data_IF_353552505161
#
_entry.id   IF_353552505161
#
_cell.length_a   1.000
_cell.length_b   1.000
_cell.length_c   1.000
_cell.angle_alpha   90.00
_cell.angle_beta   90.00
_cell.angle_gamma   90.00
#
_symmetry.space_group_name_H-M   'P 1'
#
loop_
_entity.id
_entity.type
_entity.pdbx_description
1 polymer ?
#
# COMPACT_ATOMS: atom_id res chain seq x y z
N UNK A 1 -18.18 0.42 15.46
CA UNK A 1 -18.71 0.33 13.56
C UNK A 1 -17.81 1.20 13.12
N UNK A 2 -17.26 1.08 12.26
CA UNK A 2 -16.70 2.25 11.16
C UNK A 2 -17.92 2.80 10.77
N UNK A 3 -17.78 4.24 10.29
CA UNK A 3 -18.99 4.51 9.73
C UNK A 3 -18.27 4.60 7.81
N UNK A 4 -19.56 4.59 6.61
CA UNK A 4 -19.40 3.97 5.54
C UNK A 4 -19.18 5.55 5.14
N UNK A 5 -18.72 5.86 3.51
CA UNK A 5 -18.35 7.06 2.90
C UNK A 5 -19.43 7.80 3.25
N UNK A 6 -21.14 6.91 2.69
CA UNK A 6 -22.10 7.78 2.93
C UNK A 6 -22.38 8.48 4.18
N UNK A 7 -22.25 7.65 5.12
CA UNK A 7 -22.53 8.57 6.44
C UNK A 7 -21.38 9.38 6.92
N UNK A 8 -20.10 9.29 6.71
CA UNK A 8 -19.30 10.49 6.51
C UNK A 8 -19.71 11.95 5.69
N UNK A 9 -20.62 11.58 4.63
CA UNK A 9 -21.00 12.61 3.64
C UNK A 9 -22.50 13.64 4.80
N UNK A 10 -23.25 12.53 4.95
CA UNK A 10 -24.48 13.23 5.85
C UNK A 10 -23.66 14.00 6.62
N UNK A 11 -22.61 13.51 7.37
CA UNK A 11 -21.91 14.40 8.62
C UNK A 11 -21.58 15.65 8.29
N UNK A 12 -20.98 15.57 7.14
CA UNK A 12 -20.64 16.95 6.57
C UNK A 12 -21.39 17.98 6.27
N UNK A 13 -22.86 17.33 5.66
CA UNK A 13 -24.09 18.30 5.23
C UNK A 13 -24.41 18.61 6.42
N UNK A 14 -24.28 18.34 7.70
CA UNK A 14 -24.99 18.64 8.75
C UNK A 14 -24.45 19.73 9.42
N UNK A 15 -22.75 19.50 9.72
CA UNK A 15 -21.48 20.54 9.69
C UNK A 15 -21.97 21.85 8.46
N UNK A 16 -22.01 21.64 7.83
CA UNK A 16 -22.23 22.69 6.66
C UNK A 16 -23.82 23.74 7.16
N UNK A 17 -24.75 22.95 7.47
CA UNK A 17 -25.28 23.81 8.09
C UNK A 17 -26.57 24.80 6.99
N UNK A 18 -27.06 23.89 6.16
CA UNK A 18 -27.77 24.51 5.26
C UNK A 18 -29.18 24.26 5.15
N UNK A 19 -29.90 25.03 5.52
CA UNK A 19 -31.38 24.40 5.35
C UNK A 19 -32.40 24.20 4.39
N UNK A 20 -32.20 25.18 3.21
CA UNK A 20 -33.29 24.79 2.24
C UNK A 20 -32.50 25.02 0.76
N UNK A 21 -31.39 25.03 0.60
CA UNK A 21 -30.40 25.17 -0.76
C UNK A 21 -28.92 24.28 -0.56
N UNK A 22 -29.09 22.92 -1.22
CA UNK A 22 -27.69 22.43 -1.06
C UNK A 22 -26.34 23.47 -1.78
N UNK A 23 -25.75 24.22 -1.58
CA UNK A 23 -24.85 24.58 -2.37
C UNK A 23 -23.67 23.90 -2.70
N UNK A 24 -23.28 22.69 -2.14
CA UNK A 24 -22.14 22.13 -2.64
C UNK A 24 -23.14 20.69 -3.20
N UNK A 25 -22.53 20.13 -4.07
CA UNK A 25 -23.05 18.96 -4.50
C UNK A 25 -22.44 17.72 -3.84
N UNK A 26 -23.28 16.51 -4.00
CA UNK A 26 -22.49 15.86 -3.46
C UNK A 26 -20.78 15.20 -3.94
N UNK A 27 -20.73 15.54 -5.31
CA UNK A 27 -19.34 14.96 -5.61
C UNK A 27 -18.23 16.24 -5.36
N UNK A 28 -19.13 17.34 -4.72
CA UNK A 28 -17.73 18.19 -4.43
C UNK A 28 -17.34 18.26 -3.32
N UNK A 29 -18.26 17.69 -2.21
CA UNK A 29 -17.97 16.95 -0.62
C UNK A 29 -16.97 16.04 -1.00
N UNK A 30 -17.36 15.05 -2.30
CA UNK A 30 -16.54 13.65 -1.86
C UNK A 30 -15.08 14.18 -2.15
N UNK A 31 -15.01 14.68 -3.30
CA UNK A 31 -13.09 15.36 -3.55
C UNK A 31 -12.78 16.19 -2.37
N UNK A 32 -13.63 17.19 -1.83
CA UNK A 32 -12.87 17.51 -0.03
C UNK A 32 -12.70 16.70 0.70
N UNK A 33 -13.54 15.09 0.66
CA UNK A 33 -13.31 13.73 1.76
C UNK A 33 -12.02 13.48 1.19
N UNK A 34 -11.49 12.98 0.04
CA UNK A 34 -10.46 12.56 -0.55
C UNK A 34 -9.36 13.20 0.14
N UNK A 35 -9.63 14.92 -0.15
CA UNK A 35 -8.25 15.52 0.27
C UNK A 35 -8.21 15.39 1.78
N UNK A 36 -9.17 15.77 2.58
CA UNK A 36 -9.56 16.34 4.06
C UNK A 36 -8.41 14.51 4.65
N UNK A 37 -8.74 13.16 4.33
CA UNK A 37 -8.45 11.91 4.36
C UNK A 37 -6.62 12.18 4.16
N UNK A 38 -6.44 12.46 3.36
CA UNK A 38 -4.68 13.05 3.00
C UNK A 38 -4.01 13.82 4.34
N UNK A 39 -4.83 15.04 4.44
CA UNK A 39 -4.79 15.78 5.24
C UNK A 39 -4.52 15.54 6.62
N UNK A 40 -5.63 14.68 6.81
CA UNK A 40 -5.48 14.27 8.09
C UNK A 40 -4.84 12.82 8.55
N UNK A 41 -4.71 11.72 7.28
CA UNK A 41 -3.46 10.85 7.68
C UNK A 41 -1.70 11.41 7.94
N UNK A 42 -1.73 12.94 6.75
CA UNK A 42 -0.52 13.53 7.34
C UNK A 42 -0.15 13.43 8.61
N UNK A 43 -0.70 14.00 9.81
CA UNK A 43 -1.09 14.31 10.95
C UNK A 43 -0.99 12.84 11.70
N UNK A 44 -2.25 11.95 12.06
CA UNK A 44 -2.66 10.85 12.08
C UNK A 44 -2.48 9.49 11.67
N UNK A 45 -1.54 9.01 11.00
CA UNK A 45 -1.40 8.20 9.78
C UNK A 45 -1.91 6.92 10.48
N UNK A 46 -2.29 6.04 9.93
CA UNK A 46 -2.65 4.50 10.38
C UNK A 46 -1.54 3.98 10.70
N UNK A 47 -0.81 2.97 11.48
CA UNK A 47 0.49 2.24 11.24
C UNK A 47 0.12 0.80 11.15
N UNK A 48 0.75 0.52 9.70
CA UNK A 48 1.06 -0.87 9.40
C UNK A 48 2.10 -1.72 9.40
N UNK A 49 1.43 -2.75 10.11
CA UNK A 49 2.92 -4.03 10.02
C UNK A 49 3.44 -4.45 8.60
N UNK A 50 3.87 -4.61 7.75
CA UNK A 50 4.13 -5.44 6.40
C UNK A 50 5.51 -6.27 6.96
N UNK A 51 4.84 -7.59 6.14
CA UNK A 51 6.57 -8.66 5.77
C UNK A 51 6.60 -8.14 4.56
N UNK A 52 7.98 -8.31 4.47
CA UNK A 52 8.68 -8.33 3.48
C UNK A 52 9.72 -9.47 2.91
N UNK A 53 9.89 -10.12 1.99
CA UNK A 53 10.42 -11.13 1.81
C UNK A 53 11.84 -10.66 1.22
N UNK A 54 12.92 -11.38 2.23
CA UNK A 54 14.35 -11.13 2.29
C UNK A 54 14.73 -12.12 0.90
N UNK A 55 15.46 -11.29 -0.44
CA UNK A 55 15.90 -12.39 -1.04
C UNK A 55 17.74 -12.63 -1.09
N UNK A 56 17.63 -13.84 -0.51
CA UNK A 56 19.02 -14.43 -0.73
C UNK A 56 19.58 -16.11 -1.01
N UNK A 57 18.84 -15.72 -2.23
CA UNK A 57 18.50 -17.54 -2.92
C UNK A 57 20.10 -17.24 -4.02
N UNK A 58 20.90 -17.86 -3.99
CA UNK A 58 22.74 -18.28 -4.89
C UNK A 58 22.23 -19.27 -5.34
N UNK A 59 23.52 -19.42 -6.75
CA UNK A 59 23.57 -20.64 -7.05
C UNK A 59 24.35 -20.66 -8.01
N UNK A 60 24.48 -21.95 -8.68
CA UNK A 60 25.89 -21.64 -10.05
C UNK A 60 25.23 -22.25 -11.23
N UNK A 61 25.14 -21.93 -12.30
CA UNK A 61 25.25 -21.85 -13.57
C UNK A 61 25.46 -23.45 -14.06
N UNK A 62 24.55 -24.42 -14.45
CA UNK A 62 25.20 -25.35 -14.81
C UNK A 62 25.60 -25.68 -16.39
N UNK A 63 25.02 -25.43 -17.20
CA UNK A 63 24.79 -24.96 -18.36
C UNK A 63 25.01 -23.53 -19.18
N UNK A 64 26.17 -23.33 -20.84
CA UNK A 64 25.84 -22.11 -20.75
C UNK A 64 24.73 -22.03 -22.17
N UNK A 65 24.17 -20.76 -22.29
CA UNK A 65 22.93 -20.80 -22.66
C UNK A 65 22.32 -19.26 -22.75
N UNK A 66 22.31 -18.85 -24.39
CA UNK A 66 22.40 -17.42 -24.15
C UNK A 66 21.08 -16.92 -23.52
N UNK A 67 21.16 -15.57 -23.57
CA UNK A 67 20.32 -14.74 -22.22
C UNK A 67 19.72 -15.92 -21.17
N UNK A 68 20.10 -16.61 -20.74
CA UNK A 68 19.07 -17.83 -19.88
C UNK A 68 20.07 -17.66 -18.45
N UNK A 69 19.67 -18.07 -17.78
CA UNK A 69 20.42 -18.77 -16.35
C UNK A 69 19.44 -19.64 -16.27
N UNK A 70 20.79 -21.14 -16.21
CA UNK A 70 20.44 -22.67 -16.28
C UNK A 70 20.89 -23.15 -14.93
N UNK A 71 20.14 -23.61 -14.17
CA UNK A 71 20.52 -24.48 -12.92
C UNK A 71 19.87 -25.86 -12.45
N UNK A 72 20.03 -26.46 -13.06
CA UNK A 72 19.33 -27.44 -12.55
C UNK A 72 19.72 -28.35 -11.31
N UNK A 73 20.97 -27.61 -10.89
CA UNK A 73 21.18 -28.38 -9.76
C UNK A 73 20.87 -27.89 -8.35
N UNK A 74 20.15 -26.81 -8.52
CA UNK A 74 19.03 -26.32 -7.35
C UNK A 74 17.84 -26.37 -7.95
N UNK A 75 17.76 -26.36 -9.00
CA UNK A 75 16.19 -25.95 -9.23
C UNK A 75 15.24 -25.12 -8.72
N UNK A 76 15.32 -24.05 -8.31
CA UNK A 76 14.93 -23.17 -6.81
C UNK A 76 13.99 -22.04 -7.78
N UNK A 77 14.00 -21.54 -9.00
CA UNK A 77 13.27 -20.85 -9.59
C UNK A 77 12.19 -20.60 -9.27
N UNK A 78 11.27 -19.37 -9.56
CA UNK A 78 10.12 -18.85 -9.38
C UNK A 78 9.16 -18.30 -10.64
N UNK A 79 8.16 -18.52 -11.01
CA UNK A 79 7.52 -17.77 -11.48
C UNK A 79 7.75 -16.18 -10.99
N UNK A 80 6.99 -16.10 -9.37
CA UNK A 80 7.08 -14.92 -9.12
C UNK A 80 9.01 -14.08 -9.32
N UNK A 81 9.82 -14.61 -9.96
CA UNK A 81 11.01 -13.99 -10.43
C UNK A 81 11.24 -13.51 -10.79
N UNK A 82 10.33 -12.95 -12.12
CA UNK A 82 10.44 -11.99 -13.36
C UNK A 82 10.52 -11.10 -12.39
N UNK A 83 11.02 -9.93 -13.17
CA UNK A 83 11.58 -8.64 -12.63
C UNK A 83 12.95 -8.55 -11.31
N UNK A 84 13.27 -9.77 -10.87
CA UNK A 84 14.22 -9.55 -9.98
C UNK A 84 15.89 -9.17 -10.82
N UNK A 85 16.79 -9.57 -10.21
CA UNK A 85 17.66 -9.18 -10.11
C UNK A 85 18.95 -10.37 -9.90
N UNK A 86 19.57 -10.61 -10.98
CA UNK A 86 20.49 -11.21 -10.86
C UNK A 86 21.84 -10.78 -11.47
N UNK A 87 22.76 -11.01 -10.12
CA UNK A 87 24.30 -10.60 -10.25
C UNK A 87 25.34 -12.23 -10.44
N UNK A 88 26.16 -12.16 -11.54
CA UNK A 88 27.21 -12.84 -11.57
C UNK A 88 28.13 -12.26 -10.80
N UNK A 89 28.34 -13.43 -9.63
CA UNK A 89 29.58 -13.04 -8.80
C UNK A 89 31.31 -13.28 -9.51
N UNK A 90 30.97 -14.26 -10.66
CA UNK A 90 32.63 -14.16 -11.65
C UNK A 90 33.00 -13.29 -12.26
N UNK A 91 31.84 -12.68 -12.66
CA UNK A 91 32.18 -11.60 -13.90
C UNK A 91 31.67 -10.53 -13.74
N UNK A 92 31.00 -10.37 -12.51
CA UNK A 92 31.13 -8.82 -11.90
C UNK A 92 29.40 -7.89 -12.75
N UNK A 93 28.74 -8.97 -13.42
CA UNK A 93 27.90 -8.56 -14.57
C UNK A 93 26.46 -8.63 -13.72
N UNK A 94 25.87 -8.13 -14.95
CA UNK A 94 23.75 -7.33 -14.22
C UNK A 94 22.95 -8.26 -14.74
N UNK A 95 21.39 -8.62 -14.91
CA UNK A 95 20.50 -8.90 -15.82
C UNK A 95 19.27 -8.73 -14.94
N UNK A 96 18.02 -8.33 -15.26
CA UNK A 96 17.29 -8.55 -14.87
C UNK A 96 16.36 -10.07 -15.36
N UNK A 97 15.77 -10.79 -14.49
CA UNK A 97 14.66 -11.89 -15.05
C UNK A 97 13.82 -11.40 -15.46
N UNK A 98 13.81 -11.73 -16.95
CA UNK A 98 12.74 -10.96 -17.85
C UNK A 98 11.40 -12.32 -18.32
N UNK A 99 11.85 -13.28 -18.12
CA UNK A 99 11.12 -14.54 -18.11
C UNK A 99 10.90 -15.65 -17.17
N UNK A 100 9.82 -16.48 -17.12
CA UNK A 100 10.61 -17.69 -16.55
C UNK A 100 9.77 -18.65 -17.32
N UNK A 101 10.89 -20.16 -17.20
CA UNK A 101 10.26 -21.00 -18.36
C UNK A 101 10.35 -22.43 -17.09
N UNK A 102 11.25 -23.09 -15.75
CA UNK A 102 10.79 -24.19 -15.55
C UNK A 102 11.75 -23.01 -13.59
N UNK A 103 11.41 -24.03 -13.00
CA UNK A 103 12.39 -24.41 -11.78
C UNK A 103 13.80 -24.49 -11.92
N UNK A 104 14.18 -24.62 -12.71
CA UNK A 104 15.94 -24.73 -13.40
C UNK A 104 16.18 -23.93 -14.39
N UNK A 105 15.25 -23.14 -14.70
CA UNK A 105 15.68 -22.04 -16.12
C UNK A 105 15.12 -20.61 -15.93
N UNK A 106 15.19 -19.35 -16.20
CA UNK A 106 15.01 -18.13 -16.29
C UNK A 106 15.79 -17.69 -17.24
N UNK A 107 14.74 -16.64 -18.32
CA UNK A 107 15.51 -15.82 -18.99
C UNK A 107 15.85 -14.81 -18.64
N UNK A 108 17.34 -14.12 -18.98
CA UNK A 108 17.76 -13.03 -18.80
C UNK A 108 17.40 -12.15 -19.53
N UNK A 109 18.00 -10.54 -19.48
CA UNK A 109 18.17 -9.59 -20.08
C UNK A 109 19.41 -9.50 -21.24
N UNK A 110 19.99 -9.98 -20.24
CA UNK A 110 21.05 -9.84 -21.21
C UNK A 110 21.77 -11.66 -20.81
N UNK A 111 22.86 -11.71 -22.15
CA UNK A 111 23.80 -12.88 -21.79
C UNK A 111 25.03 -12.47 -20.94
N UNK A 112 24.96 -12.76 -19.76
CA UNK A 112 25.71 -12.81 -18.67
C UNK A 112 26.33 -14.48 -17.80
N UNK A 113 25.91 -15.27 -18.97
CA UNK A 113 26.23 -16.85 -17.58
C UNK A 113 26.67 -17.76 -18.50
N UNK A 114 27.52 -18.20 -18.20
CA UNK A 114 28.17 -19.00 -18.48
C UNK A 114 28.79 -20.56 -17.70
N UNK A 115 28.59 -21.95 -17.95
CA UNK A 115 28.71 -23.21 -17.11
C UNK A 115 29.78 -22.65 -16.07
N UNK A 116 29.08 -22.97 -14.79
CA UNK A 116 30.16 -22.99 -13.56
C UNK A 116 29.92 -21.79 -13.40
N UNK A 117 29.37 -20.59 -13.40
CA UNK A 117 29.99 -19.43 -13.01
C UNK A 117 28.54 -19.04 -11.81
N UNK A 118 28.95 -18.33 -10.50
CA UNK A 118 28.17 -18.40 -9.85
C UNK A 118 27.46 -16.72 -9.75
N UNK A 119 26.14 -16.79 -8.93
CA UNK A 119 25.30 -16.31 -8.99
C UNK A 119 24.56 -15.72 -7.68
N UNK A 120 24.21 -14.24 -7.30
CA UNK A 120 23.13 -13.92 -6.41
C UNK A 120 21.91 -13.74 -6.83
N UNK A 121 20.55 -13.95 -6.21
CA UNK A 121 19.32 -13.14 -6.99
C UNK A 121 19.08 -12.08 -5.78
N UNK A 122 18.68 -11.41 -6.38
CA UNK A 122 17.93 -9.91 -5.35
C UNK A 122 16.68 -9.68 -5.69
N UNK A 123 15.89 -8.97 -4.94
CA UNK A 123 14.49 -8.09 -5.14
C UNK A 123 14.77 -7.25 -6.46
N UNK A 124 13.41 -7.02 -7.15
CA UNK A 124 13.19 -5.90 -8.01
C UNK A 124 13.74 -4.90 -7.25
N UNK A 125 14.94 -4.06 -8.22
CA UNK A 125 15.52 -3.08 -8.12
C UNK A 125 16.06 -2.63 -6.94
N UNK A 126 16.60 -4.06 -6.60
CA UNK A 126 17.46 -3.93 -5.37
C UNK A 126 19.08 -4.37 -6.29
N UNK A 127 20.22 -4.35 -5.63
CA UNK A 127 21.42 -4.20 -5.91
C UNK A 127 22.38 -5.22 -4.60
N UNK A 128 21.76 -5.28 -3.51
CA UNK A 128 22.44 -6.50 -2.85
C UNK A 128 21.23 -7.36 -1.99
N UNK A 129 21.67 -8.40 -0.79
CA UNK A 129 20.73 -8.75 -0.58
C UNK A 129 20.81 -8.08 1.12
N UNK A 130 20.94 -6.81 1.20
CA UNK A 130 20.71 -6.02 2.32
C UNK A 130 19.48 -5.23 1.83
N UNK A 131 18.74 -5.19 0.55
CA UNK A 131 17.97 -4.36 0.27
C UNK A 131 16.77 -4.79 0.09
N UNK A 132 15.59 -4.24 0.56
CA UNK A 132 13.88 -4.75 0.33
C UNK A 132 13.09 -3.98 -0.73
N UNK A 133 12.61 -4.52 -1.26
CA UNK A 133 11.96 -3.62 -2.16
C UNK A 133 10.82 -3.18 -1.67
N UNK A 134 10.14 -1.94 -1.63
CA UNK A 134 8.83 -1.26 -1.15
C UNK A 134 7.75 -0.50 -2.10
N UNK A 135 8.65 -0.84 -3.81
CA UNK A 135 7.80 -0.35 -4.62
C UNK A 135 6.27 -0.63 -4.56
N UNK A 136 6.17 -1.78 -4.41
CA UNK A 136 4.99 -2.60 -3.99
C UNK A 136 3.92 -2.09 -3.59
N UNK A 137 4.52 -1.22 -2.03
CA UNK A 137 3.83 -0.82 -1.07
C UNK A 137 3.33 0.78 -1.10
N UNK A 138 2.02 0.53 -2.07
CA UNK A 138 1.04 1.90 -2.30
C UNK A 138 0.41 2.70 -0.93
N UNK A 139 0.36 3.89 -0.84
CA UNK A 139 -0.38 5.10 -0.23
C UNK A 139 0.47 4.71 1.00
N UNK A 140 1.46 4.72 0.81
CA UNK A 140 2.74 4.92 2.20
C UNK A 140 2.84 6.62 2.26
N UNK A 141 2.66 7.38 3.35
CA UNK A 141 2.70 8.48 3.75
C UNK A 141 4.46 8.45 4.06
N UNK A 142 5.24 7.84 4.86
CA UNK A 142 6.30 7.83 5.32
C UNK A 142 6.98 6.54 6.05
N UNK A 143 8.08 6.51 5.92
CA UNK A 143 8.26 5.17 6.84
C UNK A 143 8.25 5.76 8.71
N UNK A 144 7.05 4.81 9.35
CA UNK A 144 6.70 5.01 10.68
C UNK A 144 7.25 4.30 11.40
N UNK A 145 8.70 4.95 12.25
CA UNK A 145 9.43 4.22 13.02
C UNK A 145 9.50 4.82 14.35
N UNK A 146 8.74 3.96 15.46
CA UNK A 146 9.06 4.74 16.62
C UNK A 146 10.23 4.57 17.18
N UNK A 147 11.02 3.32 16.48
CA UNK A 147 12.61 3.46 16.91
C UNK A 147 13.55 3.04 15.63
N UNK A 148 13.71 3.19 14.99
CA UNK A 148 14.47 3.02 13.72
C UNK A 148 14.59 1.55 13.56
N UNK A 149 13.91 1.01 13.85
CA UNK A 149 14.19 -0.72 14.07
C UNK A 149 13.14 -1.26 12.81
N UNK A 150 13.85 -2.23 11.78
CA UNK A 150 12.87 -3.16 11.26
C UNK A 150 13.01 -4.62 12.26
N UNK A 151 11.68 -5.06 12.67
CA UNK A 151 11.46 -6.31 12.88
C UNK A 151 12.28 -7.26 12.53
N UNK A 152 13.25 -8.49 12.56
CA UNK A 152 13.59 -9.66 11.77
C UNK A 152 12.46 -10.68 12.65
N UNK A 153 12.23 -11.95 11.79
CA UNK A 153 11.98 -12.95 12.28
C UNK A 153 13.20 -14.32 11.37
N UNK A 154 13.92 -13.70 12.90
CA UNK A 154 14.82 -15.52 12.51
C UNK A 154 14.16 -16.10 13.09
N UNK A 155 14.19 -17.89 12.53
CA UNK A 155 14.38 -19.19 13.30
C UNK A 155 14.37 -19.02 14.86
N UNK A 156 14.71 -18.12 15.54
CA UNK A 156 14.63 -17.99 16.95
C UNK A 156 13.99 -17.29 17.61
N UNK A 157 13.36 -17.11 19.10
CA UNK A 157 12.36 -16.93 19.33
C UNK A 157 12.28 -15.65 19.89
N UNK A 158 13.54 -14.22 19.63
CA UNK A 158 13.46 -13.17 19.74
C UNK A 158 13.50 -12.25 18.50
N UNK A 159 12.82 -11.30 18.50
CA UNK A 159 13.25 -10.42 16.88
C UNK A 159 14.16 -9.79 17.15
N UNK A 160 14.86 -9.76 16.34
CA UNK A 160 16.20 -8.70 16.11
C UNK A 160 15.93 -7.26 15.83
N UNK A 161 16.61 -6.57 15.81
CA UNK A 161 16.01 -4.78 16.07
C UNK A 161 17.30 -4.51 14.65
N UNK A 162 16.97 -4.06 13.35
CA UNK A 162 18.31 -3.14 12.92
C UNK A 162 17.80 -1.66 12.07
N UNK A 163 18.47 -1.35 12.20
CA UNK A 163 19.10 0.41 11.40
C UNK A 163 18.47 0.10 9.86
N UNK A 164 17.69 0.60 8.86
CA UNK A 164 18.06 0.87 8.00
C UNK A 164 18.11 2.34 7.11
N UNK A 165 18.43 2.24 5.71
CA UNK A 165 18.01 3.67 5.37
C UNK A 165 17.16 3.40 4.12
N UNK A 166 16.23 4.54 3.61
CA UNK A 166 15.20 4.20 2.07
C UNK A 166 16.21 4.97 1.64
N UNK A 167 17.06 4.16 0.26
CA UNK A 167 17.93 4.50 -0.68
C UNK A 167 16.74 5.01 -1.66
N UNK A 168 17.37 5.62 -3.17
CA UNK A 168 16.63 5.80 -4.26
C UNK A 168 16.47 4.65 -5.02
N UNK A 169 15.17 4.46 -5.33
CA UNK A 169 14.50 3.99 -6.28
C UNK A 169 13.45 2.57 -5.61
N UNK A 170 13.04 3.11 -4.36
CA UNK A 170 11.81 2.13 -3.66
C UNK A 170 12.66 1.19 -3.24
N UNK A 171 13.89 1.42 -2.35
CA UNK A 171 14.10 0.16 -1.26
C UNK A 171 14.74 0.61 -0.34
N UNK A 172 14.43 -0.34 0.40
CA UNK A 172 15.52 0.11 2.13
C UNK A 172 16.70 -1.08 2.73
N UNK A 173 17.33 0.03 2.39
CA UNK A 173 18.89 -1.07 2.69
C UNK A 173 19.33 -1.41 4.26
N UNK A 174 19.38 -2.43 4.85
CA UNK A 174 19.66 -2.31 5.89
C UNK A 174 20.74 -2.68 6.52
N UNK A 175 21.06 -1.80 7.22
CA UNK A 175 22.21 -1.24 8.01
C UNK A 175 22.82 -2.37 8.98
N UNK A 176 23.77 -3.24 8.43
CA UNK A 176 24.16 -4.21 9.31
C UNK A 176 25.95 -4.32 9.03
N UNK A 177 26.64 -4.27 9.55
CA UNK A 177 27.83 -4.19 9.77
C UNK A 177 28.93 -5.54 9.21
N UNK A 178 27.88 -6.70 9.32
CA UNK A 178 28.10 -7.86 9.49
C UNK A 178 27.48 -8.97 8.24
N UNK A 179 28.35 -9.63 7.26
CA UNK A 179 28.45 -10.59 6.74
C UNK A 179 26.44 -10.45 5.48
N UNK A 180 26.49 -11.33 4.61
CA UNK A 180 25.23 -11.85 3.83
C UNK A 180 24.17 -12.44 4.73
N UNK A 181 22.97 -11.93 4.71
CA UNK A 181 21.56 -12.41 5.24
C UNK A 181 21.40 -13.77 4.41
N UNK A 182 21.89 -14.78 4.77
CA UNK A 182 21.75 -16.23 4.44
C UNK A 182 20.59 -16.92 5.35
N UNK A 183 19.98 -16.26 6.35
CA UNK A 183 19.62 -16.94 7.04
C UNK A 183 17.87 -16.49 7.35
N UNK A 184 17.60 -15.26 6.73
CA UNK A 184 15.99 -14.34 7.10
C UNK A 184 15.63 -14.85 5.74
N UNK A 185 14.29 -15.07 5.42
CA UNK A 185 13.11 -15.26 4.45
C UNK A 185 12.35 -13.92 4.74
N UNK A 186 12.16 -13.16 5.63
CA UNK A 186 11.05 -12.41 6.14
C UNK A 186 11.80 -11.08 7.12
N UNK A 187 11.14 -9.62 6.54
CA UNK A 187 11.47 -8.42 7.39
C UNK A 187 10.09 -7.91 7.82
N UNK A 188 9.58 -7.94 9.01
CA UNK A 188 8.30 -7.00 9.52
C UNK A 188 9.05 -5.60 9.34
N UNK A 189 7.61 -4.78 8.83
CA UNK A 189 8.68 -2.97 8.88
C UNK A 189 7.08 -2.34 8.99
N UNK A 190 6.97 -1.82 10.20
CA UNK A 190 5.68 -0.61 10.15
C UNK A 190 5.84 0.63 9.28
N UNK A 191 4.88 0.77 8.49
CA UNK A 191 4.87 1.85 7.29
C UNK A 191 3.38 2.58 8.02
N UNK A 192 3.14 4.58 7.87
CA UNK A 192 2.48 5.20 7.84
C UNK A 192 1.78 5.41 6.55
N UNK A 193 0.79 5.39 6.67
CA UNK A 193 -0.39 4.63 5.71
C UNK A 193 -1.28 5.77 5.55
N UNK A 194 -1.75 6.33 4.80
CA UNK A 194 -3.18 6.82 4.46
C UNK A 194 -4.15 6.29 4.94
N UNK A 195 -5.37 6.64 5.90
CA UNK A 195 -6.25 6.24 5.89
C UNK A 195 -7.02 6.03 4.73
N UNK A 196 -7.84 4.74 4.47
CA UNK A 196 -8.79 4.69 3.23
C UNK A 196 -10.22 4.73 3.82
N UNK A 197 -10.95 5.30 3.04
CA UNK A 197 -12.51 5.52 3.16
C UNK A 197 -12.96 5.02 1.38
N UNK A 198 -13.85 3.45 1.14
CA UNK A 198 -13.82 3.88 -0.06
C UNK A 198 -14.92 4.34 -0.30
N UNK A 199 -15.40 4.20 -1.53
CA UNK A 199 -17.20 4.76 -2.09
C UNK A 199 -17.56 3.65 -2.42
N UNK A 200 -17.57 2.49 -1.46
CA UNK A 200 -18.45 1.35 -1.81
C UNK A 200 -19.82 0.99 -0.89
N UNK A 201 -20.85 0.58 -1.83
CA UNK A 201 -22.05 0.60 -1.06
C UNK A 201 -22.42 -0.69 -1.01
N UNK A 202 -21.61 -1.92 -1.08
CA UNK A 202 -21.54 -3.10 -0.76
C UNK A 202 -19.87 -3.57 -0.58
N UNK A 203 -19.61 -3.76 0.73
CA UNK A 203 -18.58 -4.31 1.29
C UNK A 203 -18.19 -5.78 1.00
N UNK A 204 -18.89 -6.77 0.48
CA UNK A 204 -18.89 -8.08 0.22
C UNK A 204 -18.68 -8.44 -1.20
N UNK A 205 -17.84 -9.45 -1.43
CA UNK A 205 -18.27 -10.04 -2.78
C UNK A 205 -17.35 -11.29 -2.34
N UNK A 206 -17.29 -12.17 -3.49
CA UNK A 206 -16.82 -13.29 -3.75
C UNK A 206 -15.86 -14.01 -4.79
N UNK A 207 -14.92 -14.49 -4.96
CA UNK A 207 -13.97 -14.79 -5.74
C UNK A 207 -14.61 -15.71 -6.88
N UNK A 208 -14.53 -15.15 -8.18
CA UNK A 208 -14.80 -15.67 -9.18
C UNK A 208 -14.07 -16.34 -9.97
N UNK A 209 -13.66 -17.48 -9.84
CA UNK A 209 -12.64 -17.85 -10.46
C UNK A 209 -13.24 -19.63 -10.35
N UNK A 210 -12.91 -20.38 -10.81
CA UNK A 210 -13.76 -21.84 -10.79
C UNK A 210 -12.13 -22.86 -9.88
N UNK A 211 -11.08 -22.52 -10.51
CA UNK A 211 -9.82 -23.36 -10.17
C UNK A 211 -9.23 -22.78 -8.78
N UNK A 212 -9.88 -21.67 -8.42
CA UNK A 212 -9.48 -20.81 -7.26
C UNK A 212 -8.02 -19.84 -7.60
N UNK A 213 -7.44 -19.74 -6.65
CA UNK A 213 -5.99 -18.81 -7.03
C UNK A 213 -5.11 -19.25 -5.84
N UNK A 214 -4.01 -19.41 -5.87
CA UNK A 214 -2.56 -20.04 -5.50
C UNK A 214 -2.22 -19.00 -4.45
N UNK A 215 -1.78 -19.69 -3.72
CA UNK A 215 -1.10 -18.61 -2.21
C UNK A 215 0.25 -17.76 -3.26
N UNK A 216 0.36 -16.23 -3.26
CA UNK A 216 0.91 -15.21 -3.99
C UNK A 216 0.72 -14.98 -5.07
N UNK A 217 -1.23 -15.42 -4.96
CA UNK A 217 -1.68 -14.55 -6.34
C UNK A 217 -1.22 -12.98 -5.90
N UNK A 218 -1.44 -12.10 -6.95
CA UNK A 218 -1.56 -10.97 -6.59
C UNK A 218 -2.72 -10.03 -7.59
N UNK A 219 -3.58 -10.87 -7.68
CA UNK A 219 -4.62 -10.74 -8.56
C UNK A 219 -6.04 -11.31 -8.69
N UNK A 220 -7.28 -11.07 -8.54
CA UNK A 220 -8.52 -12.05 -8.72
C UNK A 220 -9.61 -11.09 -9.38
N UNK A 221 -9.97 -12.31 -9.84
CA UNK A 221 -11.31 -12.13 -10.34
C UNK A 221 -12.88 -12.40 -9.04
N UNK A 222 -13.36 -11.16 -9.29
CA UNK A 222 -14.41 -11.17 -7.89
C UNK A 222 -15.94 -11.09 -8.49
N UNK A 223 -17.39 -11.31 -8.02
CA UNK A 223 -18.21 -11.73 -8.22
C UNK A 223 -18.99 -10.78 -6.55
N UNK A 224 -20.39 -10.76 -7.32
CA UNK A 224 -21.18 -10.37 -6.18
C UNK A 224 -21.15 -9.14 -5.74
N UNK A 225 -20.39 -8.14 -6.54
CA UNK A 225 -20.43 -6.72 -6.10
C UNK A 225 -21.71 -6.13 -5.83
N UNK A 226 -21.34 -4.41 -5.79
CA UNK A 226 -22.66 -3.51 -6.49
C UNK A 226 -22.80 -3.53 -7.99
N UNK A 227 -23.51 -3.15 -8.50
CA UNK A 227 -23.71 -3.07 -10.05
C UNK A 227 -22.55 -2.59 -10.38
N UNK A 228 -22.35 -1.56 -10.19
CA UNK A 228 -21.36 -0.10 -10.91
C UNK A 228 -20.47 0.50 -9.70
N UNK A 229 -19.94 0.99 -10.16
CA UNK A 229 -18.45 1.96 -9.21
C UNK A 229 -17.06 1.44 -9.81
N UNK A 230 -16.18 2.20 -8.65
CA UNK A 230 -15.10 1.58 -8.80
C UNK A 230 -14.27 1.65 -7.51
N UNK A 231 -13.57 0.31 -6.96
CA UNK A 231 -12.85 -0.05 -6.51
C UNK A 231 -11.50 0.21 -6.06
N UNK A 232 -11.49 1.60 -5.34
CA UNK A 232 -10.15 2.62 -5.31
C UNK A 232 -9.06 1.60 -5.16
N UNK A 233 -7.91 2.62 -5.46
CA UNK A 233 -6.04 2.47 -4.70
C UNK A 233 -6.20 2.49 -3.48
N UNK A 234 -5.78 1.40 -2.94
CA UNK A 234 -5.57 1.56 -1.09
C UNK A 234 -6.84 1.22 -0.78
N UNK A 235 -7.88 0.65 -1.16
CA UNK A 235 -8.87 0.27 -0.50
C UNK A 235 -8.50 -1.67 0.22
N UNK A 236 -8.68 -1.26 1.53
CA UNK A 236 -8.35 -2.77 2.15
C UNK A 236 -9.44 -3.90 1.66
N UNK A 237 -9.13 -5.14 2.31
CA UNK A 237 -9.89 -6.51 2.46
C UNK A 237 -9.25 -7.66 2.62
N UNK A 238 -10.14 -8.18 3.33
CA UNK A 238 -9.72 -9.79 3.89
C UNK A 238 -10.01 -10.74 2.90
N UNK A 239 -10.00 -11.77 3.16
CA UNK A 239 -10.91 -12.90 2.13
C UNK A 239 -10.96 -14.25 3.88
N UNK A 240 -12.41 -14.56 3.50
CA UNK A 240 -12.79 -15.70 4.70
C UNK A 240 -11.61 -16.24 5.00
N UNK A 241 -11.43 -17.19 5.97
CA UNK A 241 -10.61 -18.04 6.12
C UNK A 241 -8.90 -18.14 5.84
N UNK A 242 -8.92 -16.83 5.16
CA UNK A 242 -7.30 -16.24 4.78
C UNK A 242 -6.89 -15.41 5.68
N UNK A 243 -5.61 -15.38 6.38
CA UNK A 243 -4.93 -15.12 7.42
C UNK A 243 -4.33 -13.57 6.64
N UNK A 244 -4.23 -11.83 6.69
CA UNK A 244 -3.91 -11.36 6.33
C UNK A 244 -5.05 -10.19 6.00
N UNK A 245 -4.43 -8.76 5.57
CA UNK A 245 -5.02 -7.84 4.65
C UNK A 245 -4.44 -7.55 3.90
N UNK A 246 -5.13 -7.15 2.38
CA UNK A 246 -4.58 -6.55 1.26
C UNK A 246 -4.94 -5.64 0.76
N UNK A 247 -4.51 -4.82 0.46
CA UNK A 247 -4.35 -3.65 -0.83
C UNK A 247 -4.45 -3.35 -1.63
N UNK A 248 -5.64 -2.93 -2.62
CA UNK A 248 -5.37 -3.21 -3.90
C UNK A 248 -4.58 -1.89 -4.20
N UNK A 249 -4.01 -2.34 -5.53
CA UNK A 249 -2.63 -1.48 -5.71
C UNK A 249 -3.35 -0.67 -7.22
N UNK A 250 -4.34 -0.97 -7.59
CA UNK A 250 -4.88 0.02 -8.55
C UNK A 250 -6.41 -0.12 -8.56
N UNK A 251 -6.86 1.19 -9.06
CA UNK A 251 -8.48 1.48 -9.31
C UNK A 251 -8.56 -0.04 -10.07
N UNK A 252 -10.16 -0.30 -9.68
CA UNK A 252 -10.63 -1.43 -10.40
C UNK A 252 -12.42 -1.20 -10.93
N UNK A 253 -12.73 -1.04 -11.90
CA UNK A 253 -13.99 -0.63 -12.24
C UNK A 253 -15.13 -2.08 -11.80
N UNK A 254 -16.05 -1.46 -11.47
CA UNK A 254 -17.29 -2.99 -11.05
C UNK A 254 -17.96 -2.73 -12.52
N UNK A 255 -18.35 -3.87 -13.03
CA UNK A 255 -19.26 -3.98 -14.30
C UNK A 255 -19.83 -5.23 -13.72
N UNK A 256 -20.91 -4.78 -14.01
CA UNK A 256 -22.16 -6.34 -13.92
C UNK A 256 -22.26 -7.12 -12.67
N UNK A 257 -21.85 -6.22 -11.58
CA UNK A 257 -21.49 -7.01 -10.41
C UNK A 257 -20.06 -7.50 -10.35
N UNK A 258 -19.14 -7.47 -11.02
CA UNK A 258 -18.12 -8.48 -11.13
C UNK A 258 -16.52 -7.35 -10.94
N UNK A 259 -15.78 -7.79 -10.54
CA UNK A 259 -14.39 -6.85 -11.03
C UNK A 259 -13.72 -7.53 -11.02
N UNK A 260 -11.99 -7.38 -11.35
CA UNK A 260 -10.85 -7.81 -11.28
C UNK A 260 -9.70 -7.08 -10.68
N UNK A 261 -9.32 -7.26 -9.26
CA UNK A 261 -8.36 -6.42 -8.39
C UNK A 261 -7.17 -6.86 -8.66
N UNK A 262 -6.12 -6.15 -8.77
CA UNK A 262 -4.57 -6.16 -8.49
C UNK A 262 -3.75 -5.35 -7.13
N UNK A 263 -3.37 -6.31 -6.10
CA UNK A 263 -3.14 -5.75 -4.48
C UNK A 263 -2.01 -6.78 -4.29
N UNK A 264 -1.37 -6.13 -3.14
CA UNK A 264 -0.70 -6.57 -2.47
C UNK A 264 -0.62 -6.58 -0.85
N UNK A 265 -0.19 -7.61 0.20
CA UNK A 265 0.78 -8.21 -0.38
C UNK A 265 0.28 -9.49 -1.39
N UNK A 266 0.78 -10.87 -1.90
CA UNK A 266 0.09 -11.78 -2.48
C UNK A 266 -0.81 -12.52 -1.40
N UNK A 267 -1.32 -13.44 -2.20
CA UNK A 267 -1.99 -14.40 -0.94
C UNK A 267 -1.52 -15.09 -0.28
N UNK A 268 -1.49 -15.43 1.72
CA UNK A 268 -1.36 -16.21 2.26
C UNK A 268 -1.16 -17.62 2.01
N UNK A 269 -1.88 -17.90 1.53
CA UNK A 269 -2.48 -19.28 1.29
C UNK A 269 -3.44 -19.38 -0.23
N UNK A 270 -3.56 -20.35 -0.72
CA UNK A 270 -4.87 -20.46 -1.68
C UNK A 270 -5.67 -20.42 -1.64
N UNK A 271 -7.38 -19.71 -2.25
CA UNK A 271 -8.59 -19.60 -1.84
C UNK A 271 -9.05 -20.38 -3.25
N UNK A 272 -10.08 -20.84 -3.01
CA UNK A 272 -11.10 -21.24 -3.16
C UNK A 272 -12.08 -20.45 -4.07
N UNK A 273 -13.26 -20.75 -5.81
CA UNK A 273 -14.18 -20.12 -5.61
C UNK A 273 -15.27 -19.89 -4.93
N UNK A 274 -15.83 -18.74 -4.79
CA UNK A 274 -16.78 -18.74 -4.04
C UNK A 274 -16.66 -18.09 -2.50
N UNK A 275 -15.51 -18.09 -2.28
CA UNK A 275 -14.83 -17.75 -0.64
C UNK A 275 -15.44 -16.12 -0.71
N UNK A 276 -15.53 -15.90 0.27
CA UNK A 276 -16.22 -14.03 0.79
C UNK A 276 -14.53 -13.52 0.76
N UNK A 277 -15.24 -12.47 0.09
CA UNK A 277 -14.29 -11.01 0.16
C UNK A 277 -14.86 -9.63 1.04
N UNK A 278 -14.35 -9.65 1.80
CA UNK A 278 -14.71 -8.49 3.11
C UNK A 278 -13.57 -7.25 2.32
N UNK A 279 -14.30 -6.11 1.87
CA UNK A 279 -14.14 -4.81 2.58
C UNK A 279 -13.98 -4.08 3.11
N UNK A 280 -12.83 -3.53 4.12
CA UNK A 280 -13.11 -2.50 5.07
C UNK A 280 -13.25 -1.14 4.56
N UNK A 281 -14.95 -1.10 5.43
CA UNK A 281 -15.82 0.49 5.00
C UNK A 281 -15.05 1.91 5.37
N UNK A 282 -14.08 1.89 6.38
CA UNK A 282 -13.15 2.78 6.77
C UNK A 282 -12.25 2.09 7.38
N UNK A 283 -10.74 2.55 7.44
CA UNK A 283 -9.46 2.60 8.47
C UNK A 283 -9.34 4.00 9.30
N UNK A 284 -10.52 4.77 9.46
CA UNK A 284 -10.46 6.08 10.32
C UNK A 284 -10.77 5.10 11.52
N UNK A 285 -10.32 5.47 13.01
CA UNK A 285 -11.04 5.82 14.17
C UNK A 285 -11.88 6.47 14.13
N UNK A 286 -13.07 5.84 15.24
CA UNK A 286 -14.49 6.76 15.41
C UNK A 286 -13.95 8.30 15.70
N UNK A 287 -13.10 8.46 16.60
CA UNK A 287 -12.79 9.64 16.80
C UNK A 287 -12.08 10.72 15.32
N UNK A 288 -11.30 10.29 14.50
CA UNK A 288 -11.22 10.56 13.09
C UNK A 288 -12.01 11.16 12.21
N UNK A 289 -13.06 9.99 12.10
CA UNK A 289 -14.56 10.15 11.59
C UNK A 289 -15.22 11.36 11.85
N UNK A 290 -14.83 12.18 12.85
CA UNK A 290 -15.77 13.42 13.38
C UNK A 290 -14.99 14.46 12.84
N UNK A 291 -13.58 14.09 13.11
CA UNK A 291 -12.28 15.31 12.93
C UNK A 291 -12.63 15.70 11.43
N UNK A 292 -12.58 14.79 10.56
CA UNK A 292 -12.36 14.37 9.35
C UNK A 292 -13.62 15.40 8.45
N UNK A 293 -15.10 14.80 9.12
CA UNK A 293 -16.25 15.45 9.06
C UNK A 293 -16.20 17.04 9.59
N UNK A 294 -15.80 17.32 10.20
CA UNK A 294 -15.39 19.12 10.47
C UNK A 294 -14.42 19.73 9.98
N UNK A 295 -13.45 19.16 9.50
CA UNK A 295 -12.07 19.85 8.57
C UNK A 295 -12.50 19.82 7.49
N UNK A 296 -13.14 18.72 6.69
CA UNK A 296 -14.31 18.82 5.03
C UNK A 296 -14.87 19.87 5.09
N UNK A 297 -16.10 20.06 5.95
CA UNK A 297 -16.69 21.16 5.80
C UNK A 297 -16.18 22.25 5.90
N UNK A 298 -14.94 23.12 6.48
CA UNK A 298 -13.81 23.70 6.76
C UNK A 298 -13.33 24.03 5.54
N UNK A 299 -12.89 22.89 4.87
CA UNK A 299 -12.77 23.04 3.62
C UNK A 299 -13.73 23.51 2.70
N UNK A 300 -14.73 23.12 2.74
CA UNK A 300 -16.06 22.98 1.76
C UNK A 300 -15.97 25.09 1.73
N UNK A 301 -16.44 25.24 3.17
CA UNK A 301 -16.73 26.54 3.36
C UNK A 301 -15.60 27.74 2.62
N UNK A 302 -14.11 27.08 3.12
CA UNK A 302 -13.10 28.04 2.17
C UNK A 302 -12.71 28.01 1.22
N UNK A 303 -13.22 27.08 0.21
CA UNK A 303 -13.30 26.86 -1.26
C UNK A 303 -13.98 28.08 -2.12
N UNK A 304 -15.61 27.46 -1.53
CA UNK A 304 -16.49 28.84 -1.91
C UNK A 304 -16.13 30.01 -1.72
N UNK A 305 -15.27 30.55 -0.62
CA UNK A 305 -14.61 32.05 -0.87
C UNK A 305 -14.19 31.81 -1.77
N UNK A 306 -13.08 31.11 -2.30
CA UNK A 306 -11.97 31.43 -3.59
C UNK A 306 -12.73 30.85 -4.64
N UNK A 307 -13.85 30.89 -4.77
CA UNK A 307 -15.01 30.79 -6.57
C UNK A 307 -15.08 31.76 -6.74
N UNK A 308 -15.64 32.78 -5.73
CA UNK A 308 -16.18 34.29 -5.65
C UNK A 308 -15.31 35.31 -5.45
N UNK A 309 -14.26 35.21 -5.78
CA UNK A 309 -13.23 36.21 -6.20
C UNK A 309 -13.51 36.97 -7.54
N UNK A 310 -14.03 35.26 -8.34
CA UNK A 310 -13.77 35.61 -9.77
C UNK A 310 -15.76 36.34 -10.13
N UNK A 311 -16.47 36.46 -9.19
CA UNK A 311 -17.86 37.12 -9.99
C UNK A 311 -18.91 37.26 -8.84
N UNK A 312 -19.47 38.15 -8.74
CA UNK A 312 -21.04 38.53 -7.78
C UNK A 312 -20.91 38.65 -6.60
N UNK A 313 -22.02 39.38 -5.98
CA UNK A 313 -22.31 40.08 -5.10
C UNK A 313 -22.66 39.38 -3.89
N UNK A 314 -21.90 38.63 -2.84
CA UNK A 314 -22.14 37.92 -1.56
C UNK A 314 -21.26 39.15 -0.49
N UNK A 315 -22.03 39.96 0.37
CA UNK A 315 -21.18 40.63 0.92
C UNK A 315 -21.11 40.15 2.32
N UNK A 316 -22.00 40.51 3.86
CA UNK A 316 -21.42 39.76 5.18
C UNK A 316 -21.44 38.48 4.76
N UNK A 317 -22.07 37.45 4.25
CA UNK A 317 -22.04 36.07 4.28
C UNK A 317 -20.62 35.36 3.99
N UNK A 318 -19.87 36.10 2.76
CA UNK A 318 -18.98 35.74 2.78
C UNK A 318 -17.68 35.79 3.48
N UNK A 319 -17.69 36.61 4.79
CA UNK A 319 -16.75 37.05 6.01
C UNK A 319 -17.23 35.65 7.06
N UNK A 320 -18.53 35.18 7.00
CA UNK A 320 -19.25 34.27 7.87
C UNK A 320 -18.12 33.31 7.02
N UNK A 321 -18.71 32.28 6.26
CA UNK A 321 -18.17 31.36 5.40
C UNK A 321 -16.76 31.62 5.71
N UNK A 322 -15.82 32.45 5.63
CA UNK A 322 -14.64 32.22 5.76
C UNK A 322 -13.72 32.25 7.15
N UNK A 323 -14.64 32.53 8.00
CA UNK A 323 -14.94 32.76 9.58
C UNK A 323 -14.82 31.02 10.12
N UNK A 324 -16.08 30.81 9.98
CA UNK A 324 -16.53 29.58 10.34
C UNK A 324 -15.91 28.46 9.52
N UNK A 325 -15.43 28.48 8.59
CA UNK A 325 -14.34 27.51 7.81
C UNK A 325 -13.15 27.25 7.87
N UNK A 326 -12.69 28.42 8.51
CA UNK A 326 -11.06 28.62 9.58
C UNK A 326 -11.45 28.12 10.67
N UNK A 327 -12.64 27.94 11.80
CA UNK A 327 -12.57 28.03 12.49
C UNK A 327 -12.70 26.32 12.86
N UNK A 328 -13.99 25.44 12.06
CA UNK A 328 -14.14 24.42 11.96
C UNK A 328 -12.59 23.64 11.59
N UNK A 329 -11.99 24.24 10.51
CA UNK A 329 -10.31 23.74 10.64
C UNK A 329 -9.83 23.73 11.69
N UNK A 330 -9.30 24.79 11.96
CA UNK A 330 -8.59 24.86 13.07
C UNK A 330 -9.00 23.84 14.63
N UNK A 331 -10.05 23.76 14.81
CA UNK A 331 -11.00 22.81 15.87
C UNK A 331 -10.74 21.53 15.46
N UNK A 332 -11.55 21.09 14.03
CA UNK A 332 -10.51 19.69 13.45
C UNK A 332 -8.83 19.24 13.59
N UNK A 333 -7.90 20.61 13.48
CA UNK A 333 -6.47 20.33 13.51
C UNK A 333 -6.35 20.20 15.01
N UNK A 334 -6.65 20.79 16.01
CA UNK A 334 -6.19 20.87 17.05
C UNK A 334 -6.86 19.57 18.17
N UNK A 335 -7.97 18.70 17.59
CA UNK A 335 -8.21 17.28 18.09
C UNK A 335 -7.32 16.34 17.98
N UNK A 336 -6.40 16.86 16.83
CA UNK A 336 -5.52 16.19 16.15
C UNK A 336 -4.07 15.61 17.28
N UNK A 337 -4.03 14.30 17.62
CA UNK A 337 -2.88 14.62 18.44
C UNK A 337 -1.95 14.81 17.85
N UNK A 338 -0.67 15.46 18.61
CA UNK A 338 0.33 15.75 17.93
C UNK A 338 1.17 14.61 17.46
N UNK A 339 1.58 14.84 15.69
CA UNK A 339 2.50 13.43 15.24
C UNK A 339 3.61 13.40 16.85
N UNK A 340 3.08 12.24 16.90
CA UNK A 340 4.37 11.72 17.87
C UNK A 340 5.25 11.06 17.19
N UNK A 341 6.19 11.72 16.14
CA UNK A 341 7.33 11.33 15.87
C UNK A 341 8.11 11.23 17.00
N UNK A 342 8.61 10.47 17.81
CA UNK A 342 9.45 10.18 18.84
C UNK A 342 10.83 10.82 18.79
N UNK A 343 10.99 12.00 19.31
CA UNK A 343 12.24 12.49 18.84
C UNK A 343 13.45 12.39 18.65
N UNK A 344 13.84 12.37 17.35
CA UNK A 344 15.21 11.51 17.53
C UNK A 344 16.37 12.60 18.24
N UNK A 345 17.05 12.05 18.96
CA UNK A 345 17.76 11.96 20.26
C UNK A 345 19.07 11.58 19.34
N UNK A 346 19.71 12.11 18.46
CA UNK A 346 20.88 12.02 18.11
C UNK A 346 21.79 11.45 19.25
N UNK A 347 22.20 10.25 19.87
CA UNK A 347 23.20 9.99 20.60
C UNK A 347 24.51 10.76 20.14
N UNK A 348 24.79 11.99 20.88
CA UNK A 348 25.91 12.76 20.74
C UNK A 348 27.57 11.56 20.82
#
# INVERSE_FOLDING_TARGET
>A
MSRTNAQILTMVRDRLFEATAFKWSDAQIQTQITQGIKDISAKSPRVVRIELDVEARTGSSTSTSANNLVDASKAHFLSTDVGKVIYNTTDYTWATIISYSSTSQVGLSKDIMASGEGYNIYNTDCVNSKQLYIGNIRNRILLYLTENKVEYYIQQSTPSYHNFKEIARNALEIMRDTTPITTYTKAAINFAMYHSLPNLTDYEGAVNYVNGYLAGSTSMALNGLQASGTIQEGTEFTVNNVRGTYSVTADATIATNAATISFYPGLESAVINTQVVTFTQSTLEPYLEEVLADYVAGLCCSNIATLRIHGSAFGDEFSKYLMVGRQYKEKALDQLPPLRIPYIVCPR
#
